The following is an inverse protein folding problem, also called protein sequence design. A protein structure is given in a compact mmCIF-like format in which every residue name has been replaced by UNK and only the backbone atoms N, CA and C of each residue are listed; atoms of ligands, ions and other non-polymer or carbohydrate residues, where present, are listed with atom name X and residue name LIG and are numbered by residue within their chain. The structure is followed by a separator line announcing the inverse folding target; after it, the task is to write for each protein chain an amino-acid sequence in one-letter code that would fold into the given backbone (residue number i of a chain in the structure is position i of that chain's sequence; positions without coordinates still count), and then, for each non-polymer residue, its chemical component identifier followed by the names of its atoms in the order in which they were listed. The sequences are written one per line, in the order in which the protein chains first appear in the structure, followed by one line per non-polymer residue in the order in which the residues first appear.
data_IF_688618423464
#
_entry.id   IF_688618423464
#
_cell.length_a   1.000
_cell.length_b   1.000
_cell.length_c   1.000
_cell.angle_alpha   90.00
_cell.angle_beta   90.00
_cell.angle_gamma   90.00
#
_symmetry.space_group_name_H-M   'P 1'
#
loop_
_entity.id
_entity.type
_entity.pdbx_description
1 polymer ?
#
# COMPACT_ATOMS: atom_id res chain seq x y z
N UNK A 1 -9.45 -18.89 -18.33
CA UNK A 1 -9.69 -18.74 -16.83
C UNK A 1 -8.14 -17.74 -16.65
N UNK A 2 -8.31 -16.28 -16.32
CA UNK A 2 -7.12 -15.58 -15.60
C UNK A 2 -6.43 -16.25 -15.13
N UNK A 3 -4.80 -15.76 -15.23
CA UNK A 3 -4.04 -16.77 -15.10
C UNK A 3 -3.83 -16.43 -13.33
N UNK A 4 -4.13 -17.05 -12.33
CA UNK A 4 -4.20 -16.58 -11.07
C UNK A 4 -2.94 -16.14 -10.37
N UNK A 5 -2.57 -15.41 -9.88
CA UNK A 5 -1.58 -14.35 -9.23
C UNK A 5 -1.70 -15.03 -7.52
N UNK A 6 -2.69 -16.16 -7.42
CA UNK A 6 -3.25 -16.16 -6.06
C UNK A 6 -2.24 -17.46 -5.33
N UNK A 7 -1.55 -17.99 -6.08
CA UNK A 7 -0.79 -18.96 -6.04
C UNK A 7 0.60 -18.66 -5.02
N UNK A 8 0.42 -18.84 -3.75
CA UNK A 8 1.31 -18.62 -2.58
C UNK A 8 2.41 -19.32 -2.69
N UNK A 9 3.69 -18.56 -2.50
CA UNK A 9 4.68 -19.96 -2.89
C UNK A 9 4.84 -20.77 -1.70
N UNK A 10 5.46 -21.90 -2.18
CA UNK A 10 5.74 -23.47 -0.75
C UNK A 10 6.36 -22.86 0.01
N UNK A 11 7.70 -21.74 0.36
CA UNK A 11 8.44 -21.68 0.93
C UNK A 11 7.57 -20.59 1.87
N UNK A 12 6.03 -20.45 1.99
CA UNK A 12 6.05 -20.00 2.62
C UNK A 12 5.82 -21.03 4.54
N UNK A 13 5.94 -19.98 5.46
CA UNK A 13 6.15 -20.99 6.88
C UNK A 13 4.91 -20.56 7.36
N UNK A 14 4.04 -20.12 7.16
CA UNK A 14 2.20 -20.02 7.27
C UNK A 14 1.86 -19.98 6.29
N UNK A 15 0.74 -20.65 5.61
CA UNK A 15 -0.02 -20.26 4.62
C UNK A 15 -0.76 -19.00 5.36
N UNK A 16 -1.40 -18.00 4.46
CA UNK A 16 -1.83 -17.13 4.47
C UNK A 16 -3.55 -17.40 3.96
N UNK A 17 -4.85 -17.15 4.86
CA UNK A 17 -6.16 -16.99 4.59
C UNK A 17 -6.68 -16.24 3.30
N UNK A 18 -7.46 -16.82 2.30
CA UNK A 18 -7.80 -15.46 1.61
C UNK A 18 -8.97 -15.05 2.02
N UNK A 19 -8.91 -14.08 1.91
CA UNK A 19 -9.40 -12.91 2.13
C UNK A 19 -10.68 -11.97 0.75
N UNK A 20 -11.73 -11.87 1.26
CA UNK A 20 -12.82 -11.28 0.32
C UNK A 20 -13.48 -10.79 0.69
N UNK A 21 -13.48 -8.94 0.27
CA UNK A 21 -13.97 -7.80 0.88
C UNK A 21 -15.58 -8.28 0.20
N UNK A 22 -16.15 -7.75 1.55
CA UNK A 22 -17.59 -8.18 1.56
C UNK A 22 -18.59 -7.24 2.19
N UNK A 23 -18.80 -5.99 2.27
CA UNK A 23 -19.05 -5.30 3.37
C UNK A 23 -21.16 -5.13 3.59
N UNK A 24 -21.58 -5.94 4.36
CA UNK A 24 -22.98 -6.12 4.45
C UNK A 24 -23.73 -4.57 4.58
N UNK A 25 -24.48 -5.27 3.70
CA UNK A 25 -25.62 -3.98 2.98
C UNK A 25 -25.72 -3.38 3.70
N UNK A 26 -25.91 -3.58 5.20
CA UNK A 26 -26.50 -3.06 6.32
C UNK A 26 -25.73 -1.85 6.70
N UNK A 27 -24.66 -2.27 6.32
CA UNK A 27 -23.14 -1.21 6.94
C UNK A 27 -23.33 0.32 5.86
N UNK A 28 -23.42 -0.09 4.06
CA UNK A 28 -23.81 0.86 3.10
C UNK A 28 -25.03 1.44 3.31
N UNK A 29 -26.03 0.96 4.20
CA UNK A 29 -27.57 1.29 4.10
C UNK A 29 -27.01 2.78 5.27
N UNK A 30 -26.70 1.93 6.60
CA UNK A 30 -26.26 3.62 7.55
C UNK A 30 -24.86 4.17 6.94
N UNK A 31 -23.96 4.10 6.59
CA UNK A 31 -23.27 5.45 5.94
C UNK A 31 -24.06 6.13 4.75
N UNK A 32 -24.80 5.78 4.06
CA UNK A 32 -25.56 6.60 3.32
C UNK A 32 -26.96 7.78 3.90
N UNK A 33 -27.34 6.58 5.54
CA UNK A 33 -28.15 7.64 5.72
C UNK A 33 -27.22 8.70 6.84
N UNK A 34 -26.48 8.26 7.42
CA UNK A 34 -25.35 9.38 8.05
C UNK A 34 -25.01 10.20 6.79
N UNK A 35 -24.73 9.93 5.89
CA UNK A 35 -24.14 11.32 5.25
C UNK A 35 -25.23 12.10 4.37
N UNK A 36 -26.39 11.84 4.66
CA UNK A 36 -27.75 12.72 3.90
C UNK A 36 -28.10 13.36 5.30
N UNK A 37 -27.96 12.65 6.75
CA UNK A 37 -28.10 13.70 7.95
C UNK A 37 -26.74 14.91 8.59
N UNK A 38 -25.80 14.20 7.70
CA UNK A 38 -25.08 14.96 8.02
C UNK A 38 -24.68 16.09 7.51
N UNK A 39 -24.60 17.41 8.24
CA UNK A 39 -25.09 18.86 7.62
C UNK A 39 -23.77 19.29 7.06
N UNK A 40 -24.29 20.33 6.17
CA UNK A 40 -22.99 21.15 5.11
C UNK A 40 -22.72 22.81 6.47
N UNK A 41 -21.38 23.58 6.85
CA UNK A 41 -21.76 24.60 7.66
C UNK A 41 -22.14 25.86 6.34
N UNK A 42 -22.77 26.46 7.20
CA UNK A 42 -23.00 27.52 6.35
C UNK A 42 -21.98 28.18 5.68
N UNK A 43 -21.94 29.68 4.90
CA UNK A 43 -20.98 29.54 4.06
C UNK A 43 -19.98 30.92 4.87
N UNK A 44 -18.79 30.58 4.55
CA UNK A 44 -17.92 31.75 5.29
C UNK A 44 -16.89 32.24 4.37
N UNK A 45 -16.27 33.61 4.77
CA UNK A 45 -15.22 33.96 3.93
C UNK A 45 -14.21 33.04 3.24
N UNK A 46 -13.64 32.14 4.54
CA UNK A 46 -12.88 30.93 4.51
C UNK A 46 -13.02 30.22 3.38
N UNK A 47 -14.59 29.53 3.41
CA UNK A 47 -15.01 28.50 2.76
C UNK A 47 -15.13 28.96 1.33
N UNK A 48 -15.32 30.09 0.94
CA UNK A 48 -15.68 30.71 -0.65
C UNK A 48 -14.26 30.77 -1.43
N UNK A 49 -13.19 30.53 -0.65
CA UNK A 49 -12.37 30.53 -1.52
C UNK A 49 -11.57 29.65 -2.11
N UNK A 50 -11.70 30.04 -3.23
CA UNK A 50 -11.75 28.51 -4.30
C UNK A 50 -10.08 27.94 -4.65
N UNK A 51 -9.00 28.72 -4.00
CA UNK A 51 -7.93 28.64 -4.24
C UNK A 51 -7.50 27.55 -2.85
N UNK A 52 -8.17 27.43 -2.17
CA UNK A 52 -8.06 26.36 -1.10
C UNK A 52 -7.15 26.74 -0.49
N UNK A 53 -6.16 27.68 -0.12
CA UNK A 53 -5.40 28.79 1.15
C UNK A 53 -6.29 28.09 2.27
N UNK A 54 -7.19 28.20 2.88
CA UNK A 54 -7.83 27.78 4.35
C UNK A 54 -8.38 26.15 4.34
N UNK A 55 -7.56 25.48 3.18
CA UNK A 55 -8.91 24.04 3.21
C UNK A 55 -10.00 23.76 2.11
N UNK A 56 -10.80 23.23 2.32
CA UNK A 56 -11.99 22.49 1.65
C UNK A 56 -12.86 23.73 1.14
N UNK A 57 -12.99 24.17 -0.19
CA UNK A 57 -14.46 24.97 -0.10
C UNK A 57 -15.45 24.81 0.16
N UNK A 58 -16.62 25.44 0.46
CA UNK A 58 -17.95 25.20 0.87
C UNK A 58 -18.42 24.13 -0.69
N UNK A 59 -18.06 25.09 -1.72
CA UNK A 59 -18.43 24.25 -3.16
C UNK A 59 -17.83 23.09 -3.35
N UNK A 60 -16.80 22.97 -3.05
CA UNK A 60 -16.15 21.33 -3.31
C UNK A 60 -17.02 20.66 -2.16
N UNK A 61 -17.01 20.95 -0.98
CA UNK A 61 -18.01 19.61 0.08
C UNK A 61 -19.33 19.55 -0.53
N UNK A 62 -19.91 20.19 -0.48
CA UNK A 62 -21.46 20.45 -1.40
C UNK A 62 -21.44 19.66 -2.34
N UNK A 63 -20.36 19.87 -3.34
CA UNK A 63 -20.75 18.88 -5.13
C UNK A 63 -20.15 17.48 -4.79
N UNK A 64 -19.37 17.74 -3.53
CA UNK A 64 -18.80 15.82 -3.11
C UNK A 64 -19.82 15.15 -2.40
N UNK A 65 -20.57 15.85 -1.30
CA UNK A 65 -21.70 14.93 -0.91
C UNK A 65 -22.48 14.88 -1.83
N UNK A 66 -23.22 15.22 -2.82
CA UNK A 66 -23.79 15.45 -3.60
C UNK A 66 -23.48 14.21 -4.88
N UNK A 67 -22.28 13.99 -4.61
CA UNK A 67 -21.70 12.83 -5.90
C UNK A 67 -21.60 11.29 -4.55
N UNK A 68 -21.58 11.57 -3.71
CA UNK A 68 -21.53 10.42 -3.03
C UNK A 68 -23.02 10.06 -2.38
N UNK A 69 -23.62 10.73 -2.21
CA UNK A 69 -25.04 10.69 -2.10
C UNK A 69 -25.65 9.83 -3.53
N UNK A 70 -25.42 10.51 -4.50
CA UNK A 70 -26.30 9.74 -5.93
C UNK A 70 -25.67 8.64 -6.77
N UNK A 71 -24.15 9.13 -6.50
CA UNK A 71 -23.48 8.65 -7.88
C UNK A 71 -22.57 7.00 -7.29
N UNK A 72 -21.98 7.73 -5.74
CA UNK A 72 -20.92 6.62 -5.56
C UNK A 72 -21.68 5.53 -5.30
N UNK A 73 -21.10 4.45 -5.50
CA UNK A 73 -21.38 2.90 -5.71
C UNK A 73 -20.35 2.05 -5.20
N UNK A 74 -20.17 1.88 -3.74
CA UNK A 74 -19.08 1.04 -3.25
C UNK A 74 -18.86 -0.65 -3.76
N UNK A 75 -20.09 -1.14 -4.62
CA UNK A 75 -20.12 -2.29 -4.97
C UNK A 75 -19.02 -2.60 -6.11
N UNK A 76 -18.97 -1.42 -7.44
CA UNK A 76 -18.04 -1.11 -7.96
C UNK A 76 -16.39 -1.18 -7.62
N UNK A 77 -16.22 -0.81 -6.55
CA UNK A 77 -14.87 -0.28 -5.87
C UNK A 77 -15.06 -1.88 -5.22
N UNK A 78 -15.32 -2.46 -4.44
CA UNK A 78 -15.30 -3.79 -3.48
C UNK A 78 -15.01 -4.61 -4.77
N UNK A 79 -16.20 -4.99 -6.07
CA UNK A 79 -15.67 -6.19 -7.07
C UNK A 79 -14.34 -5.63 -7.70
N UNK A 80 -13.83 -4.12 -7.75
CA UNK A 80 -12.40 -4.01 -8.04
C UNK A 80 -11.39 -4.23 -7.38
N UNK A 81 -11.53 -4.45 -5.85
CA UNK A 81 -10.87 -4.63 -4.96
C UNK A 81 -10.86 -6.04 -5.16
N UNK A 82 -11.24 -6.77 -4.52
CA UNK A 82 -11.69 -8.44 -5.33
C UNK A 82 -11.12 -8.81 -6.30
N UNK A 83 -11.04 -8.24 -7.33
CA UNK A 83 -9.84 -8.28 -8.84
C UNK A 83 -8.33 -9.01 -8.67
N UNK A 84 -8.29 -8.44 -7.57
CA UNK A 84 -6.62 -9.29 -6.88
C UNK A 84 -6.94 -10.19 -5.98
N UNK A 85 -5.83 -11.09 -6.07
CA UNK A 85 -5.45 -11.64 -4.73
C UNK A 85 -5.41 -11.10 -2.99
N UNK A 86 -6.16 -11.45 -2.30
CA UNK A 86 -6.71 -10.82 -0.82
C UNK A 86 -6.33 -11.71 0.21
N UNK A 87 -5.97 -11.68 1.13
CA UNK A 87 -5.06 -12.15 2.12
C UNK A 87 -5.12 -11.87 3.06
N UNK A 88 -5.58 -12.47 4.30
CA UNK A 88 -5.31 -12.15 5.79
C UNK A 88 -4.08 -13.53 6.22
N UNK A 89 -2.76 -12.80 6.94
CA UNK A 89 -1.46 -13.38 7.26
C UNK A 89 -2.04 -13.39 8.95
N UNK A 90 -1.90 -14.05 10.10
CA UNK A 90 -1.01 -14.25 11.29
C UNK A 90 -0.11 -13.72 11.11
N UNK A 91 0.05 -12.79 12.08
CA UNK A 91 2.14 -12.38 12.25
C UNK A 91 2.32 -12.67 13.88
N UNK A 92 3.01 -12.85 14.52
CA UNK A 92 2.96 -13.10 15.86
C UNK A 92 4.14 -12.42 16.48
N UNK A 93 4.32 -11.41 17.22
CA UNK A 93 5.56 -11.24 17.80
C UNK A 93 5.62 -11.18 19.21
N UNK A 94 6.88 -11.50 19.87
CA UNK A 94 7.22 -12.15 21.00
C UNK A 94 6.96 -10.73 21.78
N UNK A 95 6.39 -10.98 22.70
CA UNK A 95 5.94 -10.21 23.97
C UNK A 95 5.48 -10.56 25.86
N UNK A 96 6.94 -10.39 25.94
CA UNK A 96 7.23 -11.08 27.36
C UNK A 96 7.23 -13.04 27.21
N UNK A 97 6.07 -13.36 27.82
CA UNK A 97 6.05 -14.78 28.00
C UNK A 97 4.88 -15.37 27.38
N UNK A 98 4.27 -14.56 26.30
CA UNK A 98 3.19 -14.65 25.28
C UNK A 98 3.52 -13.86 24.10
N UNK A 99 2.90 -14.29 23.28
CA UNK A 99 2.99 -14.16 21.43
C UNK A 99 1.68 -12.67 21.49
N UNK A 100 1.87 -11.62 20.75
CA UNK A 100 0.70 -10.76 20.51
C UNK A 100 0.77 -11.23 18.83
N UNK A 101 -0.31 -11.49 18.70
CA UNK A 101 -1.38 -11.61 17.34
C UNK A 101 -1.77 -10.63 16.39
N UNK A 102 -1.54 -10.53 15.64
CA UNK A 102 -1.71 -9.66 14.71
C UNK A 102 -2.45 -10.12 12.88
N UNK A 103 -3.95 -10.02 12.74
CA UNK A 103 -3.98 -9.94 11.62
C UNK A 103 -3.72 -9.18 10.63
N UNK A 104 -3.22 -9.37 9.86
CA UNK A 104 -2.48 -8.64 9.19
C UNK A 104 -3.31 -9.27 7.24
N UNK A 105 -4.17 -7.56 6.67
CA UNK A 105 -4.80 -7.91 5.35
C UNK A 105 -3.22 -7.39 4.16
N UNK A 106 -3.51 -8.24 3.22
CA UNK A 106 -2.55 -7.99 2.35
C UNK A 106 -3.22 -8.61 1.01
N UNK A 107 -2.93 -7.56 -0.02
CA UNK A 107 -3.41 -7.37 -1.82
C UNK A 107 -1.96 -8.28 -2.08
N UNK A 108 -1.96 -9.25 -3.32
CA UNK A 108 -0.15 -9.83 -4.03
C UNK A 108 -0.60 -10.02 -5.03
N UNK A 109 0.13 -10.07 -5.63
CA UNK A 109 0.31 -10.67 -7.20
C UNK A 109 2.00 -11.79 -7.01
N UNK A 110 1.80 -12.86 -6.91
CA UNK A 110 2.48 -13.84 -6.46
C UNK A 110 3.17 -14.32 -8.02
N UNK A 111 4.63 -14.58 -8.30
CA UNK A 111 5.33 -15.14 -9.34
C UNK A 111 5.05 -16.87 -9.49
N UNK A 112 4.85 -17.68 -10.26
CA UNK A 112 5.20 -18.70 -10.13
C UNK A 112 6.77 -18.84 -10.50
N UNK A 113 7.89 -18.09 -10.74
CA UNK A 113 9.31 -18.33 -10.74
C UNK A 113 10.27 -18.47 -9.18
N UNK A 114 10.71 -19.68 -9.39
CA UNK A 114 11.44 -19.73 -8.20
C UNK A 114 12.42 -18.53 -7.78
N UNK A 115 13.17 -18.05 -8.48
CA UNK A 115 13.60 -16.75 -8.24
C UNK A 115 13.28 -15.28 -8.35
N UNK A 116 11.72 -15.09 -8.26
CA UNK A 116 10.89 -14.14 -8.39
C UNK A 116 11.64 -13.28 -6.92
N UNK A 117 11.69 -12.06 -6.79
CA UNK A 117 12.12 -10.74 -6.50
C UNK A 117 11.11 -10.68 -4.98
N UNK A 118 10.94 -11.11 -4.11
CA UNK A 118 10.00 -10.37 -2.89
C UNK A 118 10.13 -9.07 -2.62
N UNK A 119 8.93 -8.05 -2.94
CA UNK A 119 8.44 -6.78 -2.85
C UNK A 119 7.76 -6.27 -1.84
N UNK A 120 7.73 -5.67 -0.67
CA UNK A 120 6.69 -5.30 0.16
C UNK A 120 6.11 -3.83 -0.43
N UNK A 121 5.39 -3.07 -0.78
CA UNK A 121 4.35 -2.33 -0.95
C UNK A 121 4.05 -1.22 0.33
N UNK A 122 4.46 -0.21 1.27
CA UNK A 122 3.92 0.34 2.50
C UNK A 122 3.59 1.36 2.19
N UNK A 123 2.26 1.61 2.06
CA UNK A 123 1.80 2.72 2.11
C UNK A 123 1.42 3.58 3.45
N UNK A 124 0.76 4.65 3.25
CA UNK A 124 1.01 5.94 4.44
C UNK A 124 -0.43 6.05 5.19
N UNK A 125 -0.73 7.61 5.39
CA UNK A 125 -1.96 8.15 5.95
C UNK A 125 -2.11 9.31 4.98
N UNK A 126 -3.33 10.25 4.73
CA UNK A 126 -4.76 8.94 4.79
C UNK A 126 -4.92 7.95 4.22
N UNK A 127 -3.78 7.35 3.69
CA UNK A 127 -3.64 6.09 2.26
C UNK A 127 -4.42 4.84 3.17
N UNK A 128 -3.63 3.93 1.99
CA UNK A 128 -4.02 2.46 1.97
C UNK A 128 -3.46 1.62 0.96
N UNK A 129 -3.96 0.61 0.94
CA UNK A 129 -3.19 -0.87 -0.20
C UNK A 129 -3.97 -0.02 -1.44
N UNK A 130 -5.02 0.84 -1.27
CA UNK A 130 -5.50 0.79 -2.22
C UNK A 130 -4.63 1.84 -3.56
N UNK A 131 -4.15 2.83 -3.20
CA UNK A 131 -2.83 3.17 -3.98
C UNK A 131 -2.15 2.63 -4.76
N UNK A 132 -1.91 1.16 -4.45
CA UNK A 132 -1.03 0.42 -5.37
C UNK A 132 -1.97 -0.26 -6.48
N UNK A 133 -3.41 -0.55 -6.32
CA UNK A 133 -4.37 -1.43 -7.34
C UNK A 133 -3.82 -0.85 -8.56
N UNK A 134 -3.09 0.63 -8.82
CA UNK A 134 -3.37 1.10 -10.50
C UNK A 134 -2.03 0.43 -10.61
N UNK A 135 -0.72 0.68 -9.57
CA UNK A 135 0.46 -0.11 -10.12
C UNK A 135 0.15 -1.78 -10.76
N UNK A 136 -0.47 -2.24 -9.34
CA UNK A 136 -0.66 -3.57 -9.50
C UNK A 136 -1.56 -4.05 -11.11
N UNK A 137 -2.38 -3.13 -11.56
CA UNK A 137 -2.88 -3.23 -12.97
C UNK A 137 -1.99 -2.90 -13.82
N UNK A 138 -1.17 -2.46 -14.02
CA UNK A 138 0.25 -2.33 -14.69
C UNK A 138 0.85 -3.46 -15.08
N UNK A 139 1.35 -4.08 -13.67
CA UNK A 139 1.92 -5.20 -13.27
C UNK A 139 1.33 -6.57 -14.00
N UNK A 140 -0.22 -6.52 -14.06
CA UNK A 140 -0.64 -8.03 -14.11
C UNK A 140 -1.10 -7.66 -16.03
N UNK A 141 -1.13 -6.68 -16.29
CA UNK A 141 -0.98 -6.17 -18.06
C UNK A 141 0.03 -6.47 -18.85
N UNK A 142 1.26 -6.31 -18.29
CA UNK A 142 2.98 -6.48 -18.50
C UNK A 142 3.19 -8.26 -18.23
N UNK A 143 2.85 -8.76 -17.36
CA UNK A 143 3.75 -9.82 -17.23
C UNK A 143 2.10 -11.13 -16.90
N UNK A 144 2.61 -12.38 -16.81
CA UNK A 144 1.82 -13.10 -16.44
C UNK A 144 2.73 -13.89 -15.15
N UNK A 145 1.66 -14.65 -13.95
CA UNK A 145 1.92 -15.69 -13.09
C UNK A 145 3.68 -16.15 -13.45
N UNK A 146 4.24 -16.85 -14.40
CA UNK A 146 4.81 -17.11 -15.17
C UNK A 146 6.72 -16.52 -15.58
N UNK A 147 5.88 -15.35 -16.05
CA UNK A 147 6.83 -14.53 -16.25
C UNK A 147 7.26 -13.32 -15.15
N UNK A 148 6.33 -12.87 -13.90
CA UNK A 148 6.28 -11.98 -13.12
C UNK A 148 7.58 -12.14 -12.55
N UNK A 149 8.87 -11.30 -12.77
CA UNK A 149 10.02 -11.13 -12.14
C UNK A 149 10.05 -10.92 -10.27
N UNK A 150 8.82 -10.51 -9.95
CA UNK A 150 8.70 -10.18 -8.55
C UNK A 150 7.45 -10.93 -7.82
N UNK A 151 7.58 -11.04 -6.35
CA UNK A 151 6.49 -11.38 -5.76
C UNK A 151 6.34 -10.01 -4.95
N UNK A 152 4.92 -8.87 -5.69
CA UNK A 152 4.20 -8.07 -4.96
C UNK A 152 3.32 -8.38 -3.91
N UNK A 153 3.43 -7.80 -2.52
CA UNK A 153 2.61 -7.86 -1.72
C UNK A 153 2.75 -6.16 -1.09
N UNK A 154 1.31 -5.92 -1.07
CA UNK A 154 0.86 -4.54 -0.41
C UNK A 154 0.19 -5.23 0.75
N UNK A 155 0.88 -4.79 2.08
CA UNK A 155 0.06 -5.04 3.86
C UNK A 155 -0.94 -3.95 3.62
N UNK A 156 -2.02 -4.11 4.26
CA UNK A 156 -2.59 -2.80 5.34
C UNK A 156 -1.71 -2.93 6.33
N UNK A 157 -1.15 -1.79 6.75
CA UNK A 157 -0.46 -1.52 8.13
C UNK A 157 -1.53 -1.70 9.27
N UNK A 158 -0.98 -2.15 10.54
CA UNK A 158 -2.18 -2.40 11.88
C UNK A 158 -2.97 -1.05 11.87
N UNK A 159 -3.71 -1.44 12.23
CA UNK A 159 -5.20 -0.09 12.13
C UNK A 159 -5.77 0.09 10.50
N UNK A 160 -4.99 -0.34 9.75
CA UNK A 160 -5.69 0.25 8.20
C UNK A 160 -6.72 -0.69 8.01
N UNK A 161 -7.64 -0.14 6.96
CA UNK A 161 -8.73 -1.24 6.54
C UNK A 161 -8.97 -2.61 7.28
N UNK A 162 -8.38 -3.63 6.72
CA UNK A 162 -8.50 -5.06 7.21
C UNK A 162 -8.23 -5.36 7.97
N UNK A 163 -6.74 -4.84 8.28
CA UNK A 163 -5.82 -5.47 9.24
C UNK A 163 -6.64 -5.07 10.78
N UNK A 164 -6.16 -6.11 11.75
CA UNK A 164 -6.05 -5.62 13.28
C UNK A 164 -5.68 -4.47 13.41
N UNK A 165 -6.68 -3.81 14.64
CA UNK A 165 -5.86 -2.61 15.33
C UNK A 165 -5.17 -3.01 16.03
N UNK A 166 -4.30 -1.74 16.23
CA UNK A 166 -3.06 -2.14 17.52
C UNK A 166 -3.77 -2.44 18.45
N UNK A 167 -2.79 -2.79 20.18
CA UNK A 167 -2.97 -3.42 21.52
C UNK A 167 -3.88 -2.35 21.68
N UNK A 168 -4.73 -2.73 22.85
CA UNK A 168 -5.10 -1.46 23.89
C UNK A 168 -4.72 -1.66 24.41
N UNK A 169 -3.92 -2.59 25.04
CA UNK A 169 -3.15 -2.61 26.34
C UNK A 169 -1.81 -1.97 26.63
N UNK A 170 -1.42 -1.18 25.52
CA UNK A 170 -0.11 -0.51 25.60
C UNK A 170 0.33 0.37 24.19
N UNK A 171 1.09 0.96 24.09
CA UNK A 171 1.81 1.84 23.12
C UNK A 171 2.32 1.49 22.36
N UNK A 172 1.81 1.53 20.93
CA UNK A 172 2.50 1.51 20.06
C UNK A 172 2.81 2.04 18.97
N UNK A 173 3.69 1.69 18.28
CA UNK A 173 4.65 2.97 17.14
C UNK A 173 5.31 2.29 15.86
N UNK A 174 5.68 3.10 15.34
CA UNK A 174 6.60 3.10 13.82
C UNK A 174 7.51 1.38 14.23
N UNK A 175 8.20 1.41 15.28
CA UNK A 175 9.30 0.42 15.50
C UNK A 175 8.40 -1.25 15.94
N UNK A 176 6.81 -0.77 16.07
CA UNK A 176 5.83 -2.19 15.82
C UNK A 176 5.80 -2.56 14.96
N UNK A 177 5.09 -1.34 14.07
CA UNK A 177 4.87 -1.99 12.57
C UNK A 177 6.10 -2.38 12.05
N UNK A 178 7.23 -1.76 12.08
CA UNK A 178 8.22 -2.37 11.42
C UNK A 178 8.57 -3.72 11.80
N UNK A 179 8.60 -4.14 13.20
CA UNK A 179 8.37 -5.64 13.68
C UNK A 179 7.54 -6.01 12.66
N UNK A 180 6.09 -5.88 12.51
CA UNK A 180 5.47 -6.60 12.16
C UNK A 180 5.25 -6.77 10.57
N UNK A 181 5.91 -6.13 9.91
CA UNK A 181 5.58 -5.91 8.72
C UNK A 181 7.23 -6.58 8.32
N UNK A 182 8.08 -6.52 9.11
CA UNK A 182 9.59 -7.32 8.77
C UNK A 182 9.23 -8.79 9.20
N UNK A 183 8.24 -9.61 9.98
CA UNK A 183 7.98 -11.07 10.23
C UNK A 183 6.50 -11.70 9.36
N UNK A 184 6.08 -10.33 8.91
CA UNK A 184 5.04 -10.87 7.42
C UNK A 184 6.01 -11.53 6.49
N UNK A 185 6.82 -11.05 5.87
CA UNK A 185 7.90 -11.18 4.70
C UNK A 185 8.19 -13.04 5.00
N UNK A 186 8.88 -13.07 5.97
CA UNK A 186 9.58 -14.53 6.35
C UNK A 186 8.23 -15.32 6.46
N UNK A 187 7.06 -14.72 6.96
CA UNK A 187 5.67 -15.71 6.76
C UNK A 187 5.69 -16.15 5.94
N UNK A 188 5.62 -15.18 4.58
CA UNK A 188 4.98 -15.88 3.00
C UNK A 188 6.34 -16.27 2.43
N UNK A 189 7.44 -15.64 2.28
CA UNK A 189 8.91 -15.69 1.81
C UNK A 189 9.97 -16.38 1.76
N UNK A 190 10.32 -16.98 1.35
CA UNK A 190 11.74 -17.09 1.88
C UNK A 190 12.43 -15.52 1.74
N UNK A 191 13.10 -14.90 2.52
CA UNK A 191 13.93 -14.06 2.84
C UNK A 191 15.46 -14.05 3.06
N UNK A 192 16.37 -12.94 2.50
CA UNK A 192 17.31 -12.77 3.16
C UNK A 192 17.82 -12.58 4.26
N UNK A 193 19.01 -12.74 4.85
CA UNK A 193 19.21 -11.81 6.30
C UNK A 193 19.25 -10.49 5.48
N UNK A 194 19.06 -9.61 6.84
CA UNK A 194 19.31 -8.00 6.15
C UNK A 194 20.99 -7.83 6.62
N UNK A 195 21.51 -7.14 5.77
CA UNK A 195 22.96 -6.86 5.98
C UNK A 195 22.96 -5.17 6.34
N UNK A 196 24.23 -5.15 7.00
CA UNK A 196 24.11 -3.63 6.98
C UNK A 196 24.70 -2.80 6.36
N UNK A 197 24.48 -1.80 5.55
CA UNK A 197 24.56 -0.38 4.92
C UNK A 197 23.92 -1.15 3.38
N UNK A 198 22.53 -1.80 3.32
CA UNK A 198 21.68 -2.01 2.59
C UNK A 198 21.63 -0.89 1.36
N UNK A 199 21.43 -1.58 0.02
CA UNK A 199 21.19 -0.23 -1.61
C UNK A 199 19.68 0.14 -1.31
N UNK A 200 20.10 1.86 -1.23
CA UNK A 200 18.89 2.66 -1.12
C UNK A 200 18.72 3.20 -2.77
N UNK A 201 17.35 3.47 -2.83
CA UNK A 201 16.61 4.11 -3.69
C UNK A 201 15.91 4.94 -3.41
N UNK A 202 15.84 6.37 -4.30
CA UNK A 202 15.18 7.76 -3.83
C UNK A 202 14.82 8.17 -5.38
N UNK A 203 13.00 8.77 -5.81
CA UNK A 203 12.41 9.06 -6.41
C UNK A 203 11.65 9.84 -6.05
N UNK A 204 12.33 11.53 -6.58
CA UNK A 204 11.79 12.70 -6.47
C UNK A 204 10.59 13.15 -7.13
N UNK A 205 9.36 13.29 -6.66
CA UNK A 205 8.35 14.01 -7.41
C UNK A 205 8.18 15.53 -6.90
N UNK A 206 7.81 16.09 -7.45
CA UNK A 206 8.00 17.53 -7.46
C UNK A 206 6.61 18.58 -6.50
N UNK A 207 5.96 17.72 -6.71
CA UNK A 207 4.34 17.68 -5.45
C UNK A 207 4.79 16.97 -4.40
N UNK A 208 5.15 16.38 -4.07
CA UNK A 208 5.68 16.35 -2.17
C UNK A 208 5.51 17.10 -1.65
N UNK A 209 4.74 16.52 -0.46
CA UNK A 209 4.88 17.17 0.73
C UNK A 209 6.26 18.36 1.33
N UNK A 210 7.27 17.19 1.54
CA UNK A 210 8.42 17.70 1.77
C UNK A 210 9.40 17.33 0.45
N UNK A 211 9.82 18.30 -0.46
CA UNK A 211 10.25 17.59 -1.55
C UNK A 211 11.59 17.98 -1.08
N UNK A 212 13.20 16.66 -1.06
CA UNK A 212 13.87 16.81 -0.36
C UNK A 212 15.01 16.43 -1.76
N UNK A 213 15.45 17.22 -1.59
CA UNK A 213 16.70 17.72 -3.03
C UNK A 213 17.54 16.30 -2.77
N UNK A 214 18.28 15.69 -3.96
CA UNK A 214 18.77 14.38 -4.27
C UNK A 214 20.18 14.88 -3.22
N UNK A 215 20.93 15.40 -3.08
CA UNK A 215 21.86 15.74 -2.08
C UNK A 215 21.74 15.51 -0.81
N UNK A 216 20.99 15.77 -0.18
CA UNK A 216 20.39 15.44 1.33
C UNK A 216 20.07 13.99 1.33
N UNK A 217 18.81 13.42 0.43
CA UNK A 217 18.33 12.12 0.71
C UNK A 217 19.44 11.36 0.25
N UNK A 218 20.80 11.86 -0.21
CA UNK A 218 22.17 11.19 -0.47
C UNK A 218 22.75 10.68 0.96
N UNK A 219 21.98 11.33 1.87
CA UNK A 219 22.99 11.37 3.39
C UNK A 219 21.89 9.89 4.57
N UNK A 220 20.94 9.80 3.68
CA UNK A 220 20.41 8.71 4.12
C UNK A 220 21.00 7.47 4.34
N UNK A 221 21.62 7.00 3.14
CA UNK A 221 22.17 5.79 3.29
C UNK A 221 23.28 5.65 1.88
N UNK A 222 23.16 4.16 1.67
CA UNK A 222 24.06 3.91 -0.15
C UNK A 222 22.81 4.10 -0.81
N UNK A 223 22.92 5.26 -1.16
CA UNK A 223 22.03 5.58 -2.63
C UNK A 223 22.86 4.67 -3.85
N UNK A 224 21.94 3.56 -4.36
CA UNK A 224 22.26 3.55 -5.98
C UNK A 224 21.79 3.92 -6.64
N UNK A 225 20.22 3.79 -6.60
CA UNK A 225 19.42 4.79 -7.93
C UNK A 225 18.77 5.83 -6.95
N UNK A 226 18.38 7.11 -8.10
CA UNK A 226 18.00 7.79 -7.98
C UNK A 226 16.96 8.35 -9.34
N UNK A 227 15.85 8.81 -9.44
CA UNK A 227 14.89 9.27 -10.55
C UNK A 227 14.55 10.94 -10.22
N UNK A 228 14.83 11.60 -10.85
CA UNK A 228 13.95 12.99 -10.34
C UNK A 228 12.66 12.82 -11.68
N UNK A 229 11.61 13.12 -11.36
CA UNK A 229 10.20 13.62 -12.30
C UNK A 229 9.92 15.27 -12.58
N UNK A 230 9.20 15.23 -13.64
CA UNK A 230 8.78 16.58 -13.64
C UNK A 230 6.99 16.69 -13.38
N UNK A 231 6.59 15.53 -13.39
CA UNK A 231 4.86 15.82 -12.44
C UNK A 231 5.22 14.22 -11.50
N UNK A 232 3.55 14.29 -11.06
CA UNK A 232 3.58 13.74 -9.67
C UNK A 232 3.87 14.69 -8.28
N UNK A 233 2.55 14.05 -7.14
CA UNK A 233 2.83 14.61 -5.99
C UNK A 233 3.05 13.36 -4.98
N UNK A 234 2.34 13.63 -4.08
CA UNK A 234 2.73 12.71 -2.29
C UNK A 234 2.02 10.92 -2.02
N UNK A 235 1.38 11.47 -3.43
CA UNK A 235 0.60 9.84 -3.96
C UNK A 235 1.13 9.60 -5.11
N UNK A 236 2.37 9.64 -5.12
CA UNK A 236 3.42 8.73 -6.23
C UNK A 236 2.36 7.45 -7.21
N UNK A 237 2.39 6.59 -6.59
CA UNK A 237 1.89 5.18 -6.71
C UNK A 237 0.29 5.40 -7.05
N UNK A 238 -0.74 6.41 -6.90
CA UNK A 238 -1.82 6.57 -7.28
C UNK A 238 -1.82 7.82 -8.75
N UNK A 239 -0.90 8.88 -8.19
CA UNK A 239 -1.05 9.56 -9.38
C UNK A 239 0.12 9.35 -10.42
N UNK A 240 0.64 8.81 -10.63
CA UNK A 240 1.90 8.04 -11.34
C UNK A 240 2.31 6.60 -11.76
N UNK A 241 1.20 6.16 -11.34
CA UNK A 241 1.60 4.37 -11.45
C UNK A 241 2.59 4.02 -12.85
N UNK A 242 2.97 4.44 -13.52
CA UNK A 242 3.80 4.06 -14.46
C UNK A 242 5.31 4.09 -13.90
N UNK A 243 5.56 5.56 -13.71
CA UNK A 243 7.00 5.86 -13.50
C UNK A 243 7.25 5.36 -11.88
N UNK A 244 5.91 5.16 -11.59
CA UNK A 244 6.40 4.57 -9.86
C UNK A 244 6.84 3.08 -10.06
N UNK A 245 6.10 2.53 -11.09
CA UNK A 245 6.59 1.08 -11.71
C UNK A 245 7.81 1.33 -12.17
N UNK A 246 7.77 1.61 -13.37
CA UNK A 246 9.49 1.64 -14.21
C UNK A 246 10.29 2.04 -13.06
N UNK A 247 10.55 3.19 -12.19
CA UNK A 247 11.27 3.26 -10.93
C UNK A 247 11.59 2.19 -10.27
N UNK A 248 10.70 1.54 -9.75
CA UNK A 248 10.55 0.30 -8.68
C UNK A 248 11.29 -1.24 -9.56
N UNK A 249 10.68 -1.30 -10.57
CA UNK A 249 11.93 -2.05 -11.45
C UNK A 249 12.83 -2.15 -11.62
N UNK A 250 13.94 -0.93 -12.36
CA UNK A 250 14.81 0.07 -12.56
C UNK A 250 15.79 -0.17 -11.13
N UNK A 251 15.03 -0.13 -9.76
CA UNK A 251 15.82 0.27 -8.62
C UNK A 251 15.70 -1.57 -8.24
N UNK A 252 15.16 -2.45 -7.98
CA UNK A 252 15.30 -3.57 -8.03
C UNK A 252 15.93 -4.57 -9.16
N UNK A 253 16.88 -4.27 -10.44
CA UNK A 253 17.49 -4.78 -11.00
C UNK A 253 19.01 -4.31 -10.70
N UNK A 254 18.96 -3.05 -10.02
CA UNK A 254 20.47 -2.86 -9.25
C UNK A 254 20.73 -3.38 -8.02
N UNK A 255 19.71 -3.28 -7.19
CA UNK A 255 19.79 -3.28 -5.96
C UNK A 255 19.60 -5.11 -5.32
N UNK A 256 19.11 -5.70 -6.04
CA UNK A 256 18.98 -6.97 -5.72
C UNK A 256 20.34 -8.14 -6.32
N UNK A 257 20.75 -7.29 -7.20
CA UNK A 257 22.09 -8.00 -7.64
C UNK A 257 23.68 -7.20 -6.40
N UNK A 258 23.16 -6.41 -6.05
CA UNK A 258 24.42 -5.77 -4.90
C UNK A 258 24.12 -6.88 -3.77
N UNK A 259 22.49 -7.32 -3.36
CA UNK A 259 22.51 -8.17 -2.09
C UNK A 259 22.31 -9.78 -2.08
N UNK A 260 22.49 -10.24 -3.81
CA UNK A 260 22.56 -11.48 -3.72
C UNK A 260 24.26 -11.63 -3.58
N UNK A 261 24.64 -11.00 -4.06
CA UNK A 261 25.84 -11.29 -4.12
C UNK A 261 26.94 -11.69 -5.79
N UNK A 262 25.99 -11.65 -6.39
CA UNK A 262 26.10 -12.19 -7.77
C UNK A 262 26.70 -11.19 -8.87
N UNK A 263 27.82 -11.53 -9.13
CA UNK A 263 28.92 -10.91 -9.96
C UNK A 263 27.98 -11.43 -11.42
#
# INVERSE_FOLDING_TARGET
MAASYSTVPSVALKAPEIFHVAIPEQQLSEFKTLLKLSKIPAPTYESLQEDGRYGISHKWLTETKKYWEEEFDWRKNEEFINSFPNFKATVDLPAGNENEEFKIHFVALFSQRADAIPIALLHGWPGSFLEFLPLLTLMREKYTPQTLPYHLIVPSLPGYAFSSTPPLTRGFDETDIAKVMHQLMPTLLSTPQTPNNKPFGYSYFPKELCPTPVAWARKLGNMVFHKEHDKGGHFAALEQPQLFMEDLEAFAAVAWKCASGAK
#
